data_IF_284844972824
#
_entry.id   IF_284844972824
#
_cell.length_a   1.000
_cell.length_b   1.000
_cell.length_c   1.000
_cell.angle_alpha   90.00
_cell.angle_beta   90.00
_cell.angle_gamma   90.00
#
_symmetry.space_group_name_H-M   'P 1'
#
loop_
_entity.id
_entity.type
_entity.pdbx_description
1 polymer ?
#
# COMPACT_ATOMS: atom_id res chain seq x y z
N UNK A 1 -2.48 -12.53 -1.71
CA UNK A 1 -3.13 -13.55 -0.81
C UNK A 1 -2.97 -13.29 0.92
N UNK A 2 -3.52 -13.73 1.70
CA UNK A 2 -3.10 -13.29 3.24
C UNK A 2 -2.93 -11.95 3.71
N UNK A 3 -4.01 -10.91 3.45
CA UNK A 3 -3.20 -9.34 3.48
C UNK A 3 -2.38 -9.07 2.99
N UNK A 4 -1.20 -9.96 1.95
CA UNK A 4 0.04 -9.52 1.16
C UNK A 4 -0.69 -9.01 -0.31
N UNK A 5 0.08 -7.42 -0.14
CA UNK A 5 0.30 -6.98 -1.64
C UNK A 5 1.79 -6.65 -2.40
N UNK A 6 2.03 -6.95 -3.83
CA UNK A 6 2.98 -6.32 -4.10
C UNK A 6 2.69 -5.49 -5.55
N UNK A 7 3.43 -3.87 -5.26
CA UNK A 7 3.42 -3.26 -5.98
C UNK A 7 4.95 -3.69 -7.00
N UNK A 8 4.32 -3.56 -8.45
CA UNK A 8 5.36 -3.76 -9.54
C UNK A 8 5.20 -3.17 -10.15
N UNK A 9 6.97 -1.83 -10.25
CA UNK A 9 7.23 -0.93 -11.17
C UNK A 9 7.78 -1.65 -12.40
N UNK A 10 7.03 -1.11 -13.46
CA UNK A 10 7.72 -1.86 -14.34
C UNK A 10 7.97 -0.77 -15.71
N UNK A 11 9.60 -1.04 -16.06
CA UNK A 11 9.91 0.14 -16.96
C UNK A 11 9.26 0.18 -18.59
N UNK A 12 8.85 1.38 -19.24
CA UNK A 12 7.80 1.44 -20.31
C UNK A 12 8.71 0.85 -21.72
N UNK A 13 10.22 1.43 -21.29
CA UNK A 13 10.72 1.09 -22.66
C UNK A 13 11.56 -0.35 -22.63
N UNK A 14 11.72 -1.03 -21.26
CA UNK A 14 12.04 -1.94 -21.46
C UNK A 14 11.27 -3.04 -20.39
N UNK A 15 9.98 -3.66 -20.65
CA UNK A 15 9.29 -4.11 -19.98
C UNK A 15 9.04 -5.57 -19.41
N UNK A 16 10.15 -5.98 -20.03
CA UNK A 16 11.02 -7.36 -19.61
C UNK A 16 12.27 -7.60 -18.70
N UNK A 17 12.87 -6.29 -18.26
CA UNK A 17 13.60 -6.33 -17.70
C UNK A 17 13.30 -6.47 -16.50
N UNK A 18 14.09 -7.02 -14.96
CA UNK A 18 14.22 -7.02 -13.73
C UNK A 18 13.21 -5.60 -13.15
N UNK A 19 12.33 -6.07 -12.38
CA UNK A 19 11.29 -4.90 -11.49
C UNK A 19 11.58 -4.38 -10.13
N UNK A 20 11.33 -3.42 -10.07
CA UNK A 20 11.72 -2.86 -8.55
C UNK A 20 10.09 -3.41 -7.76
N UNK A 21 10.17 -3.65 -6.94
CA UNK A 21 9.02 -4.75 -6.03
C UNK A 21 8.81 -3.82 -5.05
N UNK A 22 7.59 -3.21 -4.23
CA UNK A 22 7.06 -2.88 -3.26
C UNK A 22 6.72 -4.03 -2.49
N UNK A 23 6.49 -4.53 -1.97
CA UNK A 23 6.36 -5.28 -0.64
C UNK A 23 4.95 -4.54 0.56
N UNK A 24 3.77 -5.33 0.28
CA UNK A 24 3.06 -4.18 1.41
C UNK A 24 2.00 -5.38 2.12
N UNK A 25 1.97 -5.22 3.74
CA UNK A 25 1.33 -6.05 4.37
C UNK A 25 1.88 -6.15 5.58
N UNK A 26 1.69 -7.11 6.56
CA UNK A 26 2.51 -7.96 7.74
C UNK A 26 4.14 -7.97 7.95
N UNK A 27 4.62 -7.69 8.09
CA UNK A 27 6.08 -8.11 8.41
C UNK A 27 6.45 -9.43 8.18
N UNK A 28 5.27 -10.44 9.16
CA UNK A 28 5.49 -11.97 9.05
C UNK A 28 5.52 -12.24 7.86
N UNK A 29 4.38 -11.92 7.06
CA UNK A 29 4.35 -12.15 5.35
C UNK A 29 5.53 -11.81 4.60
N UNK A 30 5.89 -10.54 4.93
CA UNK A 30 6.61 -9.97 3.73
C UNK A 30 7.70 -10.34 3.79
N UNK A 31 8.79 -10.27 5.03
CA UNK A 31 10.11 -10.81 5.57
C UNK A 31 10.59 -12.10 4.62
N UNK A 32 9.66 -13.22 4.81
CA UNK A 32 10.65 -14.00 3.74
C UNK A 32 9.90 -14.15 1.97
N UNK A 33 8.83 -13.09 1.68
CA UNK A 33 8.98 -12.90 0.11
C UNK A 33 10.16 -12.05 0.32
N UNK A 34 10.56 -11.09 0.91
CA UNK A 34 11.94 -10.03 0.32
C UNK A 34 12.83 -11.24 0.39
N UNK A 35 13.22 -11.68 1.27
CA UNK A 35 14.47 -13.09 1.38
C UNK A 35 14.77 -14.14 0.01
N UNK A 36 13.19 -14.32 -0.75
CA UNK A 36 13.45 -15.06 -1.56
C UNK A 36 13.73 -14.38 -2.83
N UNK A 37 13.21 -13.05 -2.85
CA UNK A 37 13.82 -12.20 -4.03
C UNK A 37 14.68 -11.76 -4.27
N UNK A 38 15.52 -11.32 -2.98
CA UNK A 38 17.03 -11.31 -2.68
C UNK A 38 17.81 -12.11 -3.01
N UNK A 39 17.42 -13.57 -2.47
CA UNK A 39 17.95 -14.91 -2.80
C UNK A 39 18.05 -15.03 -4.25
N UNK A 40 16.74 -15.14 -5.32
CA UNK A 40 16.90 -15.16 -6.46
C UNK A 40 16.78 -14.53 -7.52
N UNK A 41 16.82 -13.27 -7.12
CA UNK A 41 16.49 -12.26 -8.26
C UNK A 41 17.92 -12.28 -9.56
N UNK A 42 18.79 -13.11 -9.33
CA UNK A 42 20.21 -13.34 -9.63
C UNK A 42 19.21 -13.84 -11.06
N UNK A 43 18.42 -14.95 -11.20
CA UNK A 43 17.70 -16.11 -11.73
C UNK A 43 16.61 -15.18 -13.11
N UNK A 44 16.79 -14.09 -12.91
CA UNK A 44 16.13 -13.17 -14.45
C UNK A 44 16.14 -13.50 -15.16
N UNK A 45 15.01 -13.98 -15.37
CA UNK A 45 15.09 -14.47 -17.85
C UNK A 45 14.53 -13.48 -17.83
N UNK A 46 14.72 -12.72 -19.54
CA UNK A 46 14.45 -12.24 -20.73
C UNK A 46 13.69 -13.02 -21.63
N UNK A 47 13.38 -14.13 -21.51
CA UNK A 47 12.92 -15.02 -22.09
C UNK A 47 11.92 -15.54 -21.79
N UNK A 48 11.35 -15.40 -20.44
CA UNK A 48 9.94 -15.44 -19.53
C UNK A 48 9.15 -14.32 -19.18
N UNK A 49 7.74 -14.61 -19.21
CA UNK A 49 7.10 -13.41 -18.69
C UNK A 49 6.95 -12.71 -17.52
N UNK A 50 6.61 -11.63 -17.05
CA UNK A 50 6.94 -11.00 -15.71
C UNK A 50 5.84 -12.02 -14.96
N UNK A 51 5.03 -12.70 -14.99
CA UNK A 51 4.60 -13.42 -14.11
C UNK A 51 5.70 -14.87 -13.73
N UNK A 52 5.60 -15.36 -14.85
CA UNK A 52 6.81 -16.62 -14.68
C UNK A 52 8.07 -16.38 -14.10
N UNK A 53 8.73 -15.16 -13.88
CA UNK A 53 9.78 -14.92 -13.50
C UNK A 53 9.64 -14.56 -11.68
N UNK A 54 8.23 -13.71 -11.55
CA UNK A 54 8.57 -13.58 -10.28
C UNK A 54 7.39 -14.87 -9.45
N UNK A 55 6.92 -15.67 -9.98
CA UNK A 55 6.40 -16.68 -9.75
C UNK A 55 7.74 -17.70 -9.19
N UNK A 56 8.43 -17.71 -10.12
CA UNK A 56 9.89 -18.51 -9.64
C UNK A 56 10.62 -18.07 -8.78
N UNK A 57 10.92 -16.66 -9.20
CA UNK A 57 11.88 -15.88 -8.21
C UNK A 57 11.05 -15.99 -6.46
N UNK A 58 9.69 -15.52 -6.29
CA UNK A 58 9.03 -15.78 -4.94
C UNK A 58 8.81 -16.94 -4.88
N UNK A 59 9.16 -18.20 -5.20
CA UNK A 59 8.68 -19.36 -4.84
C UNK A 59 6.96 -19.01 -4.61
N UNK A 60 6.14 -18.42 -5.63
CA UNK A 60 4.58 -18.83 -5.06
C UNK A 60 4.02 -19.16 -5.68
N UNK A 61 2.71 -19.79 -5.88
CA UNK A 61 1.87 -19.65 -6.72
C UNK A 61 0.50 -18.90 -7.30
N UNK A 62 1.04 -17.77 -8.05
CA UNK A 62 0.09 -16.58 -7.98
C UNK A 62 -1.52 -17.27 -8.83
N UNK A 63 -2.34 -16.89 -7.38
CA UNK A 63 -3.34 -17.23 -7.63
C UNK A 63 -4.16 -17.38 -9.07
N UNK A 64 -4.98 -18.33 -9.77
CA UNK A 64 -5.40 -17.64 -11.20
C UNK A 64 -6.56 -16.82 -11.20
N UNK A 65 -6.81 -16.11 -12.36
CA UNK A 65 -8.02 -15.33 -12.29
C UNK A 65 -9.44 -15.51 -11.91
N UNK A 66 -9.88 -15.74 -10.81
CA UNK A 66 -11.39 -16.02 -10.44
C UNK A 66 -11.99 -14.76 -11.18
N UNK A 67 -13.05 -15.73 -11.60
CA UNK A 67 -14.40 -14.28 -11.59
C UNK A 67 -14.62 -13.45 -10.14
N UNK A 68 -14.38 -12.59 -10.18
CA UNK A 68 -14.25 -12.12 -9.00
C UNK A 68 -15.20 -10.45 -9.01
N UNK A 69 -16.46 -10.92 -8.26
CA UNK A 69 -17.28 -9.66 -8.42
C UNK A 69 -16.65 -8.59 -7.28
N UNK A 70 -16.52 -7.53 -8.50
CA UNK A 70 -15.72 -5.97 -8.36
C UNK A 70 -16.02 -5.74 -7.05
N UNK A 71 -17.38 -5.73 -6.23
CA UNK A 71 -17.53 -5.36 -4.76
C UNK A 71 -16.52 -6.02 -4.26
N UNK A 72 -16.60 -7.96 -4.33
CA UNK A 72 -15.45 -8.32 -3.23
C UNK A 72 -14.47 -7.77 -3.24
N UNK A 73 -13.93 -6.98 -3.79
CA UNK A 73 -12.38 -6.13 -4.24
C UNK A 73 -12.46 -4.84 -3.51
N UNK A 74 -13.53 -3.89 -3.24
CA UNK A 74 -13.25 -3.38 -2.38
C UNK A 74 -13.23 -2.89 -0.74
N UNK A 75 -11.72 -3.29 -0.60
CA UNK A 75 -11.60 -3.22 0.90
C UNK A 75 -11.60 -1.93 1.60
N UNK A 76 -12.50 -1.24 2.19
CA UNK A 76 -12.43 0.09 2.76
C UNK A 76 -11.39 -0.08 3.98
N UNK A 77 -11.13 1.12 4.54
CA UNK A 77 -10.64 1.91 5.54
C UNK A 77 -11.22 1.48 6.77
N UNK A 78 -11.16 0.99 8.14
CA UNK A 78 -11.42 0.91 8.90
C UNK A 78 -11.33 2.21 10.05
N UNK A 79 -11.23 3.58 9.44
CA UNK A 79 -11.79 4.25 10.18
C UNK A 79 -12.52 5.66 8.71
N UNK A 80 -12.31 5.64 7.52
CA UNK A 80 -13.35 6.63 6.90
C UNK A 80 -14.10 5.56 5.93
N UNK A 81 -14.19 4.28 6.08
CA UNK A 81 -15.10 3.47 5.32
C UNK A 81 -14.89 3.89 3.56
N UNK A 82 -13.82 4.52 3.38
CA UNK A 82 -13.99 4.51 2.36
C UNK A 82 -12.76 3.63 1.43
N UNK A 83 -12.76 2.93 0.09
CA UNK A 83 -11.67 2.68 -0.35
C UNK A 83 -10.90 3.69 -0.93
N UNK A 84 -11.16 4.92 -1.39
CA UNK A 84 -10.04 5.78 -1.87
C UNK A 84 -10.29 7.07 -1.36
N UNK A 85 -9.05 7.56 -0.33
CA UNK A 85 -9.55 8.82 0.19
C UNK A 85 -9.19 10.05 -0.77
N UNK A 86 -10.52 11.24 -0.97
CA UNK A 86 -10.25 12.05 -1.45
C UNK A 86 -9.74 13.24 -0.99
N UNK A 87 -8.14 13.29 -0.82
CA UNK A 87 -7.77 14.90 -0.67
C UNK A 87 -7.88 15.63 -1.49
N UNK A 88 -9.10 16.86 -1.11
CA UNK A 88 -9.27 17.99 -1.98
C UNK A 88 -7.85 18.96 -1.78
N UNK A 89 -7.45 18.71 -2.55
CA UNK A 89 -6.34 19.91 -2.78
C UNK A 89 -6.71 21.15 -3.05
N UNK A 90 -6.44 22.13 -2.32
CA UNK A 90 -7.44 23.62 -2.52
C UNK A 90 -6.77 24.21 -3.63
N UNK A 91 -7.17 23.90 -4.68
CA UNK A 91 -6.89 24.55 -6.23
C UNK A 91 -8.00 25.41 -6.31
N UNK A 92 -8.37 26.50 -5.96
CA UNK A 92 -9.87 27.31 -6.13
C UNK A 92 -9.16 28.12 -7.55
N UNK A 93 -10.48 27.30 -8.54
CA UNK A 93 -10.50 28.45 -9.75
C UNK A 93 -10.10 28.51 -10.95
N UNK A 94 -10.29 28.04 -11.88
CA UNK A 94 -11.75 28.15 -12.67
C UNK A 94 -12.24 27.07 -13.63
N UNK A 95 -13.51 26.90 -13.29
CA UNK A 95 -13.89 26.08 -14.82
C UNK A 95 -13.65 25.91 -15.94
N UNK A 96 -13.78 24.31 -16.59
CA UNK A 96 -14.72 24.00 -17.09
C UNK A 96 -14.64 22.60 -17.88
N UNK A 97 -15.44 21.73 -17.50
CA UNK A 97 -15.80 20.69 -18.39
C UNK A 97 -14.70 19.59 -18.83
N UNK A 98 -15.22 18.18 -18.50
CA UNK A 98 -14.39 16.94 -19.65
C UNK A 98 -13.47 16.49 -18.77
N UNK A 99 -13.61 15.61 -18.18
CA UNK A 99 -12.93 13.98 -18.12
C UNK A 99 -11.40 14.01 -18.56
N UNK A 100 -10.21 14.67 -17.57
CA UNK A 100 -9.03 14.06 -17.95
C UNK A 100 -8.35 13.93 -16.85
N UNK A 101 -8.43 12.40 -16.38
CA UNK A 101 -7.25 12.24 -15.80
C UNK A 101 -6.52 12.30 -16.02
N UNK A 102 -5.09 13.47 -15.84
CA UNK A 102 -4.22 14.15 -16.03
C UNK A 102 -3.51 13.61 -14.79
N UNK A 103 -3.21 12.35 -14.45
CA UNK A 103 -2.32 11.94 -13.22
C UNK A 103 -0.84 12.33 -13.55
N UNK A 104 -0.50 13.55 -12.62
CA UNK A 104 0.66 14.09 -12.73
C UNK A 104 1.32 13.15 -11.07
N UNK A 105 2.16 11.88 -11.95
CA UNK A 105 3.11 11.60 -10.96
C UNK A 105 3.05 11.98 -9.21
N UNK A 106 2.88 11.44 -7.93
CA UNK A 106 2.69 11.86 -6.91
C UNK A 106 2.56 10.44 -6.07
N UNK A 107 3.05 10.25 -5.02
CA UNK A 107 2.65 8.59 -4.06
C UNK A 107 1.66 8.20 -3.69
N UNK A 108 0.77 7.77 -4.64
CA UNK A 108 -0.68 7.05 -5.00
C UNK A 108 -1.03 6.12 -2.78
N UNK A 109 0.57 5.85 -2.60
CA UNK A 109 0.12 5.05 -1.36
C UNK A 109 -0.84 4.81 -0.52
N UNK A 110 -0.63 6.51 0.11
CA UNK A 110 -1.91 7.43 0.89
C UNK A 110 -3.39 7.15 0.61
N UNK A 111 -3.86 7.15 -0.77
CA UNK A 111 -4.98 7.13 -0.77
C UNK A 111 -5.63 6.23 -0.96
N UNK A 112 -5.18 4.41 -0.77
CA UNK A 112 -5.71 3.45 -0.54
C UNK A 112 -5.28 2.79 0.73
N UNK A 113 -6.26 1.99 1.19
CA UNK A 113 -6.04 1.97 2.60
C UNK A 113 -5.27 0.35 2.82
N UNK A 114 -3.57 0.66 2.39
CA UNK A 114 -2.48 -0.44 2.70
C UNK A 114 -1.73 -0.76 3.62
N UNK A 115 -2.19 0.50 4.70
CA UNK A 115 -1.84 0.00 6.41
C UNK A 115 -2.79 -0.88 6.62
N UNK A 116 -2.23 -2.30 6.83
CA UNK A 116 -3.07 -3.15 7.31
C UNK A 116 -1.92 -3.82 8.92
N UNK A 117 -3.59 -4.08 9.97
CA UNK A 117 -3.57 -3.96 11.13
C UNK A 117 -2.01 -5.67 11.07
N UNK A 118 -1.62 -5.64 11.96
CA UNK A 118 -0.27 -7.23 11.85
C UNK A 118 -1.02 -8.49 13.00
N UNK A 119 -2.44 -7.69 13.72
CA UNK A 119 -2.97 -8.74 14.44
C UNK A 119 -3.75 -9.82 13.36
N UNK A 120 -3.51 -11.04 13.32
CA UNK A 120 -3.73 -11.94 12.40
C UNK A 120 -5.69 -11.92 12.62
N UNK A 121 -5.77 -11.65 13.56
CA UNK A 121 -7.61 -11.80 13.50
C UNK A 121 -7.85 -10.56 13.48
N UNK A 122 -7.40 -9.78 13.43
CA UNK A 122 -7.75 -8.37 13.05
C UNK A 122 -7.93 -8.01 11.55
N UNK A 123 -6.75 -7.95 10.86
CA UNK A 123 -6.22 -7.73 9.29
C UNK A 123 -7.24 -6.21 9.07
N UNK A 124 -7.49 -5.38 9.73
CA UNK A 124 -8.19 -4.00 9.39
C UNK A 124 -6.97 -3.27 8.73
N UNK A 125 -7.61 -2.95 7.37
CA UNK A 125 -6.93 -1.64 7.02
C UNK A 125 -7.39 -0.31 6.93
N UNK A 126 -6.13 0.19 6.78
CA UNK A 126 -6.67 1.53 6.97
C UNK A 126 -5.15 2.75 5.67
N UNK A 127 -5.83 3.99 5.72
CA UNK A 127 -4.95 5.01 4.86
C UNK A 127 -3.90 5.21 5.65
N UNK A 128 -3.14 5.91 4.66
CA UNK A 128 -1.85 5.98 5.78
C UNK A 128 -2.22 7.61 6.67
N UNK A 129 -2.81 8.31 5.74
CA UNK A 129 -3.43 9.14 6.33
C UNK A 129 -4.58 9.05 7.74
N UNK A 130 -4.94 8.27 7.49
CA UNK A 130 -6.26 8.01 8.63
C UNK A 130 -5.68 7.69 9.46
N UNK A 131 -4.92 6.83 9.45
CA UNK A 131 -4.18 5.60 10.72
C UNK A 131 -3.18 7.01 11.62
N UNK A 132 -2.47 7.51 11.13
CA UNK A 132 -1.30 8.80 11.19
C UNK A 132 -2.02 9.60 11.75
N UNK A 133 -3.36 10.41 11.22
CA UNK A 133 -4.04 10.88 11.92
C UNK A 133 -4.45 10.77 13.25
N UNK A 134 -5.45 10.03 13.34
CA UNK A 134 -5.81 8.79 14.93
C UNK A 134 -4.28 8.83 15.73
N UNK A 135 -3.50 7.70 15.36
CA UNK A 135 -2.34 8.33 16.30
C UNK A 135 -2.08 9.40 16.83
N UNK A 136 -1.73 10.34 15.92
CA UNK A 136 -1.54 11.55 16.77
C UNK A 136 -2.45 12.19 17.77
N UNK A 137 -3.86 11.85 17.60
CA UNK A 137 -4.93 12.60 18.48
C UNK A 137 -4.56 11.77 19.91
N UNK A 138 -3.92 10.34 20.20
CA UNK A 138 -3.96 9.66 21.44
C UNK A 138 -2.54 10.16 22.07
N UNK A 139 -3.04 10.60 23.25
CA UNK A 139 -1.91 10.62 24.32
C UNK A 139 -0.82 9.83 24.67
N UNK A 140 -0.73 8.90 24.84
CA UNK A 140 -0.58 7.10 24.68
C UNK A 140 0.47 6.76 23.50
N UNK A 141 0.03 7.28 22.31
CA UNK A 141 0.87 7.27 20.94
C UNK A 141 2.69 7.58 21.18
N UNK A 142 3.53 6.78 20.96
CA UNK A 142 4.76 6.31 21.00
C UNK A 142 5.57 6.94 19.56
N UNK A 143 6.30 7.55 19.59
CA UNK A 143 6.75 8.33 18.10
C UNK A 143 8.44 8.06 18.35
N UNK A 144 8.94 7.41 16.98
CA UNK A 144 10.44 6.98 16.85
C UNK A 144 10.71 7.33 15.85
N UNK A 145 11.46 8.32 15.58
CA UNK A 145 11.95 8.96 14.24
C UNK A 145 10.59 9.21 13.12
N UNK A 146 10.48 8.24 11.96
CA UNK A 146 9.34 8.49 11.46
C UNK A 146 7.86 7.33 11.64
N UNK A 147 8.18 6.94 12.55
CA UNK A 147 7.47 5.52 13.18
C UNK A 147 6.73 5.67 14.40
N UNK A 148 5.28 6.14 14.06
CA UNK A 148 4.45 6.08 15.43
C UNK A 148 4.08 4.71 15.69
N UNK A 149 3.80 4.28 16.51
CA UNK A 149 3.35 3.04 17.47
C UNK A 149 2.57 3.58 18.79
N UNK A 150 1.32 2.48 18.53
CA UNK A 150 0.00 2.31 19.26
C UNK A 150 -1.13 1.71 19.09
N UNK A 151 -2.66 1.38 19.39
CA UNK A 151 -3.22 0.84 19.48
C UNK A 151 -3.76 0.68 18.08
N UNK A 152 -4.15 -0.46 17.41
CA UNK A 152 -5.36 -0.66 16.56
C UNK A 152 -6.63 -0.04 16.82
N UNK A 153 -6.96 0.70 16.52
CA UNK A 153 -8.88 1.46 16.42
C UNK A 153 -9.71 0.22 16.36
N UNK A 154 -9.83 -1.25 15.76
CA UNK A 154 -10.93 -2.05 15.65
C UNK A 154 -9.65 -3.14 16.43
N UNK A 155 -9.25 -3.45 17.15
CA UNK A 155 -8.64 -4.44 18.18
C UNK A 155 -8.07 -4.09 19.40
N UNK A 156 -7.39 -3.02 19.44
CA UNK A 156 -6.58 -2.52 20.74
C UNK A 156 -5.47 -2.90 20.65
N UNK A 157 -5.02 -4.15 19.83
CA UNK A 157 -3.47 -4.44 19.63
C UNK A 157 -2.64 -3.44 19.05
N UNK A 158 -1.15 -3.79 19.18
CA UNK A 158 0.01 -2.71 18.97
C UNK A 158 -0.07 -2.19 17.41
N UNK A 159 -0.13 -1.33 16.73
CA UNK A 159 0.03 -1.14 15.04
C UNK A 159 1.27 -0.13 15.82
N UNK A 160 1.91 0.11 14.23
CA UNK A 160 2.74 0.77 13.74
C UNK A 160 2.55 1.41 12.52
N UNK A 161 2.83 2.65 12.16
CA UNK A 161 2.69 3.26 10.76
C UNK A 161 3.94 4.26 10.45
N UNK A 162 4.30 4.31 9.26
CA UNK A 162 5.27 5.13 9.15
C UNK A 162 4.94 6.67 9.11
N UNK A 163 4.97 7.59 9.30
CA UNK A 163 4.60 8.63 9.08
C UNK A 163 5.35 9.14 8.03
N UNK A 164 5.40 9.61 6.54
CA UNK A 164 5.53 10.28 5.87
C UNK A 164 5.58 11.65 6.13
N UNK A 165 6.34 12.87 5.60
CA UNK A 165 6.22 13.90 6.09
C UNK A 165 5.53 14.75 4.72
N UNK A 166 4.83 13.80 3.65
CA UNK A 166 4.50 14.71 2.72
C UNK A 166 2.86 15.19 2.84
N UNK A 167 2.14 14.37 4.14
CA UNK A 167 1.07 15.07 3.97
C UNK A 167 0.89 16.18 5.34
N UNK A 168 2.39 16.98 5.82
CA UNK A 168 2.05 18.19 6.83
C UNK A 168 2.04 19.19 5.84
N UNK A 169 2.55 19.23 4.53
CA UNK A 169 2.13 20.11 4.22
C UNK A 169 0.87 20.17 3.34
N UNK A 170 -0.23 19.65 3.50
CA UNK A 170 -1.47 19.81 2.87
C UNK A 170 -2.87 20.79 4.07
N UNK A 171 -2.17 20.83 5.32
CA UNK A 171 -3.17 21.16 6.44
C UNK A 171 -2.58 22.20 7.07
N UNK A 172 -1.97 23.14 6.61
CA UNK A 172 -1.52 24.48 7.73
C UNK A 172 -2.22 25.40 6.74
N UNK A 173 -3.72 25.49 7.27
CA UNK A 173 -4.48 27.06 6.90
C UNK A 173 -4.56 27.42 8.56
#
# INVERSE_FOLDING_TARGET
GDNCSIHIHISAKNPTSMCELDFLGSEIVVQPLRERFNRNAHTWSWNETLRENLSRILEIEFPEPTPTNKETFKVDCGICYSFRLQLETNTESKQSNESKSKSKNGNDTSLLPNQVCDNKKCGTPYHEYCLSTWLRSLTDTRHSFDTMFGKCPMCYETISIRSSSSAAAILRK
#
